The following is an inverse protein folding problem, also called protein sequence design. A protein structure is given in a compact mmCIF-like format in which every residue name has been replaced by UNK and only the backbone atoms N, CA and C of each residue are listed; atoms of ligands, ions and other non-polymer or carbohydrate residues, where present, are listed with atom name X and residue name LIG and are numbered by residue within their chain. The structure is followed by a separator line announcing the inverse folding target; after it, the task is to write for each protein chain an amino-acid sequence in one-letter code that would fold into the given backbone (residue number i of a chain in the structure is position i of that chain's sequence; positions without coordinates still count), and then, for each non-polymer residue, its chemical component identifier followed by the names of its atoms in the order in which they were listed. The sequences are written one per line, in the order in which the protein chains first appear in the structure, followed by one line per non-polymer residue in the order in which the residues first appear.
data_IF_913473902580
#
_entry.id   IF_913473902580
#
_cell.length_a   1.000
_cell.length_b   1.000
_cell.length_c   1.000
_cell.angle_alpha   90.00
_cell.angle_beta   90.00
_cell.angle_gamma   90.00
#
_symmetry.space_group_name_H-M   'P 1'
#
loop_
_entity.id
_entity.type
_entity.pdbx_description
1 polymer ?
#
# COMPACT_ATOMS: atom_id res chain seq x y z
N UNK A 1 24.15 -3.77 11.19
CA UNK A 1 23.33 -2.47 10.17
C UNK A 1 21.93 -3.05 9.14
N UNK A 2 22.54 -4.23 8.90
CA UNK A 2 21.20 -4.83 8.33
C UNK A 2 19.92 -5.01 9.04
N UNK A 3 20.36 -5.08 10.20
CA UNK A 3 19.49 -6.02 11.36
C UNK A 3 18.12 -4.82 11.34
N UNK A 4 19.43 -3.14 11.57
CA UNK A 4 17.75 -1.90 12.33
C UNK A 4 16.97 -1.59 11.26
N UNK A 5 17.16 -1.82 9.90
CA UNK A 5 16.93 -1.42 8.71
C UNK A 5 15.91 -2.15 8.42
N UNK A 6 16.29 -3.48 8.19
CA UNK A 6 14.78 -4.47 8.28
C UNK A 6 14.26 -4.89 9.48
N UNK A 7 14.72 -4.60 10.28
CA UNK A 7 13.60 -5.26 11.51
C UNK A 7 13.17 -4.56 12.31
N UNK A 8 13.66 -3.66 12.55
CA UNK A 8 13.68 -2.50 13.68
C UNK A 8 12.35 -1.38 13.30
N UNK A 9 12.10 -1.06 11.78
CA UNK A 9 11.54 -0.75 11.14
C UNK A 9 9.79 -1.05 11.00
N UNK A 10 10.38 -2.32 10.77
CA UNK A 10 8.65 -3.64 10.90
C UNK A 10 7.91 -3.49 11.97
N UNK A 11 8.84 -3.46 13.23
CA UNK A 11 8.12 -3.47 14.74
C UNK A 11 8.00 -2.37 15.75
N UNK A 12 8.07 -1.21 14.78
CA UNK A 12 7.71 0.34 14.76
C UNK A 12 6.08 0.35 14.31
N UNK A 13 5.97 -0.15 13.42
CA UNK A 13 4.34 -0.50 12.58
C UNK A 13 3.25 -1.19 13.05
N UNK A 14 3.71 -2.52 13.58
CA UNK A 14 3.04 -3.54 13.87
C UNK A 14 2.67 -4.60 13.01
N UNK A 15 3.61 -4.52 12.07
CA UNK A 15 3.36 -5.43 11.00
C UNK A 15 4.28 -6.34 10.89
N UNK A 16 4.10 -7.81 10.48
CA UNK A 16 5.04 -8.63 10.36
C UNK A 16 5.62 -8.14 8.86
N UNK A 17 7.44 -8.44 8.80
CA UNK A 17 8.21 -8.31 7.89
C UNK A 17 7.70 -8.83 6.33
N UNK A 18 7.17 -9.91 6.23
CA UNK A 18 6.70 -10.29 5.30
C UNK A 18 5.68 -9.41 4.55
N UNK A 19 4.24 -9.39 5.63
CA UNK A 19 3.71 -7.93 4.92
C UNK A 19 3.77 -6.90 4.49
N UNK A 20 4.48 -6.41 5.56
CA UNK A 20 5.61 -4.82 5.25
C UNK A 20 5.97 -5.18 3.88
N UNK A 21 6.97 -6.13 3.52
CA UNK A 21 7.42 -5.88 2.41
C UNK A 21 6.91 -6.27 1.10
N UNK A 22 5.56 -7.06 1.35
CA UNK A 22 4.49 -7.84 0.32
C UNK A 22 3.57 -6.35 0.08
N UNK A 23 3.18 -5.24 1.20
CA UNK A 23 2.66 -4.29 0.76
C UNK A 23 3.56 -2.90 -0.14
N UNK A 24 5.00 -2.86 0.23
CA UNK A 24 5.49 -1.58 -0.04
C UNK A 24 6.09 -2.16 -1.26
N UNK A 25 6.51 -3.86 -0.92
CA UNK A 25 6.70 -4.37 -2.64
C UNK A 25 5.83 -4.00 -3.24
N UNK A 26 5.12 -4.48 -3.54
CA UNK A 26 3.74 -3.98 -4.62
C UNK A 26 3.56 -2.70 -4.70
N UNK A 27 3.89 -1.46 -4.24
CA UNK A 27 3.99 -0.54 -4.13
C UNK A 27 4.59 0.63 -5.37
N UNK A 28 5.82 -0.29 -4.97
CA UNK A 28 7.30 -0.32 -5.96
C UNK A 28 7.01 -0.75 -7.18
N UNK A 29 6.59 -2.07 -7.28
CA UNK A 29 6.78 -2.92 -8.92
C UNK A 29 5.56 -1.89 -9.67
N UNK A 30 4.62 -1.02 -9.29
CA UNK A 30 3.89 -0.71 -9.71
C UNK A 30 4.17 1.04 -10.30
N UNK A 31 4.86 1.55 -9.60
CA UNK A 31 5.93 2.78 -9.65
C UNK A 31 6.72 2.69 -10.41
N UNK A 32 7.56 1.55 -10.83
CA UNK A 32 8.67 1.47 -11.40
C UNK A 32 7.70 1.13 -12.82
N UNK A 33 6.89 0.02 -12.60
CA UNK A 33 6.26 -0.29 -14.49
C UNK A 33 5.41 1.27 -14.90
N UNK A 34 4.98 1.77 -14.02
CA UNK A 34 4.31 3.37 -14.42
C UNK A 34 5.27 4.22 -15.21
N UNK A 35 6.94 4.40 -14.10
CA UNK A 35 7.36 5.32 -14.49
C UNK A 35 8.21 4.76 -15.65
N UNK A 36 8.63 3.29 -15.86
CA UNK A 36 8.85 2.93 -17.76
C UNK A 36 7.78 3.31 -18.51
N UNK A 37 6.81 3.04 -17.87
CA UNK A 37 5.71 3.76 -19.46
C UNK A 37 5.33 5.44 -19.89
N UNK A 38 5.66 6.09 -18.47
CA UNK A 38 5.86 7.29 -18.97
C UNK A 38 7.26 7.67 -19.68
N UNK A 39 7.85 7.51 -19.27
CA UNK A 39 9.55 7.14 -20.23
C UNK A 39 9.27 7.14 -21.89
N UNK A 40 8.80 5.60 -21.90
CA UNK A 40 8.45 4.89 -23.18
C UNK A 40 7.38 6.40 -23.77
N UNK A 41 6.35 6.52 -23.14
CA UNK A 41 5.45 7.78 -23.85
C UNK A 41 6.23 9.16 -24.23
N UNK A 42 6.96 9.43 -23.38
CA UNK A 42 7.86 10.75 -24.07
C UNK A 42 8.67 10.52 -25.04
N UNK A 43 9.00 9.39 -25.03
CA UNK A 43 9.75 9.13 -26.12
C UNK A 43 8.90 8.48 -27.38
N UNK A 44 7.76 8.07 -27.70
CA UNK A 44 7.04 7.50 -28.70
C UNK A 44 5.15 8.20 -27.72
N UNK A 45 5.04 9.06 -28.20
CA UNK A 45 3.85 9.57 -28.31
C UNK A 45 2.49 9.12 -29.13
N UNK A 46 1.81 8.55 -27.62
CA UNK A 46 0.44 7.60 -27.87
C UNK A 46 0.69 6.46 -27.57
N UNK A 47 2.16 6.03 -27.14
CA UNK A 47 1.58 4.69 -26.62
C UNK A 47 1.83 4.78 -24.79
N UNK A 48 1.07 4.22 -23.99
CA UNK A 48 0.72 4.22 -22.67
C UNK A 48 -0.02 5.57 -22.20
N UNK A 49 -0.58 6.53 -22.84
CA UNK A 49 -1.00 7.60 -22.90
C UNK A 49 -1.71 8.05 -21.15
N UNK A 50 -2.01 6.72 -20.52
CA UNK A 50 -2.94 7.21 -19.42
C UNK A 50 -2.63 6.42 -18.44
N UNK A 51 -1.06 5.19 -18.62
CA UNK A 51 -0.51 4.44 -17.63
C UNK A 51 -0.31 5.01 -16.54
N UNK A 52 0.70 6.19 -16.64
CA UNK A 52 1.14 6.89 -14.79
C UNK A 52 0.00 7.08 -14.13
N UNK A 53 -1.14 7.88 -14.72
CA UNK A 53 -1.97 8.54 -14.04
C UNK A 53 -2.98 7.19 -13.40
N UNK A 54 -3.61 6.59 -14.32
CA UNK A 54 -4.08 5.09 -13.59
C UNK A 54 -3.29 4.71 -12.80
N UNK A 55 -2.30 4.61 -12.70
CA UNK A 55 -1.24 3.83 -11.29
C UNK A 55 -1.38 5.01 -10.83
N UNK A 56 -1.08 5.90 -10.27
CA UNK A 56 -1.46 7.53 -9.51
C UNK A 56 -2.38 7.03 -8.97
N UNK A 57 -3.52 7.19 -9.40
CA UNK A 57 -4.71 7.15 -8.84
C UNK A 57 -4.82 5.76 -7.98
N UNK A 58 -4.66 4.46 -8.39
CA UNK A 58 -4.62 2.98 -7.97
C UNK A 58 -3.94 3.15 -6.77
N UNK A 59 -2.92 3.48 -6.65
CA UNK A 59 -1.86 3.67 -5.34
C UNK A 59 -2.13 4.60 -4.37
N UNK A 60 -3.06 5.67 -5.05
CA UNK A 60 -3.40 6.56 -3.80
C UNK A 60 -4.88 6.03 -3.34
N UNK A 61 -5.56 5.40 -3.74
CA UNK A 61 -6.71 4.71 -3.45
C UNK A 61 -6.70 3.66 -2.54
N UNK A 62 -5.48 2.75 -2.87
CA UNK A 62 -5.30 1.82 -1.67
C UNK A 62 -4.28 2.12 -0.70
N UNK A 63 -4.07 3.66 -0.06
CA UNK A 63 -3.14 4.19 0.65
C UNK A 63 -4.31 4.83 1.44
N UNK A 64 -5.06 5.32 0.81
CA UNK A 64 -6.09 6.06 1.54
C UNK A 64 -7.06 4.60 2.29
N UNK A 65 -7.36 3.87 1.59
CA UNK A 65 -8.31 3.04 2.05
C UNK A 65 -7.51 2.14 2.84
N UNK A 66 -6.05 1.72 2.95
CA UNK A 66 -5.13 1.72 4.12
C UNK A 66 -5.23 1.83 5.12
N UNK A 67 -4.96 3.55 5.21
CA UNK A 67 -5.06 4.39 6.26
C UNK A 67 -6.93 4.33 6.98
N UNK A 68 -7.79 4.80 6.04
CA UNK A 68 -8.75 4.25 6.73
C UNK A 68 -9.22 2.89 7.67
N UNK A 69 -8.84 1.73 7.48
CA UNK A 69 -8.49 0.67 8.05
C UNK A 69 -7.68 0.74 9.45
N UNK A 70 -6.39 1.16 9.26
CA UNK A 70 -5.88 1.56 10.76
C UNK A 70 -6.64 2.74 11.46
N UNK A 71 -7.41 3.35 11.43
CA UNK A 71 -7.97 4.45 12.22
C UNK A 71 -9.45 3.81 12.42
N UNK A 72 -9.92 3.10 11.89
CA UNK A 72 -10.75 1.95 12.63
C UNK A 72 -10.18 1.37 14.02
N UNK A 73 -10.95 2.09 15.19
CA UNK A 73 -10.82 1.46 16.33
C UNK A 73 -11.20 0.07 16.47
N UNK A 74 -10.48 -0.85 16.48
CA UNK A 74 -10.22 -2.16 16.86
C UNK A 74 -11.15 -3.04 18.15
N UNK A 75 -12.01 -1.93 18.35
CA UNK A 75 -12.58 -2.00 19.76
C UNK A 75 -14.44 -2.43 18.68
N UNK A 76 -14.73 -2.08 17.65
CA UNK A 76 -16.17 -2.32 17.36
C UNK A 76 -16.24 -3.84 17.62
N UNK A 77 -15.30 -4.64 17.35
CA UNK A 77 -15.34 -6.01 17.20
C UNK A 77 -15.59 -6.92 18.05
N UNK A 78 -15.46 -6.30 19.64
CA UNK A 78 -15.74 -6.71 21.04
C UNK A 78 -17.05 -6.72 21.59
N UNK A 79 -17.38 -5.21 21.02
CA UNK A 79 -18.13 -5.06 21.63
C UNK A 79 -19.50 -5.41 21.54
N UNK A 80 -19.57 -5.90 19.55
CA UNK A 80 -20.85 -6.63 19.20
C UNK A 80 -21.02 -8.05 19.46
N UNK A 81 -19.47 -9.17 19.80
CA UNK A 81 -20.03 -10.26 20.42
C UNK A 81 -20.55 -10.37 21.78
N UNK A 82 -20.45 -9.17 22.05
CA UNK A 82 -21.48 -9.01 24.00
C UNK A 82 -22.65 -8.31 24.01
N UNK A 83 -23.41 -8.39 22.87
CA UNK A 83 -24.58 -7.87 22.82
C UNK A 83 -25.28 -8.85 21.81
N UNK A 84 -25.21 -10.07 21.47
CA UNK A 84 -25.82 -10.92 21.09
C UNK A 84 -26.47 -12.36 22.19
N UNK A 85 -25.85 -12.23 23.34
CA UNK A 85 -25.82 -12.81 24.52
C UNK A 85 -26.96 -12.10 25.63
N UNK A 86 -27.10 -11.62 25.27
CA UNK A 86 -28.58 -10.74 26.34
C UNK A 86 -30.11 -11.31 25.29
#
# INVERSE_FOLDING_TARGET
MIDRLFFEHPRSVDESYGEHLRAAGGFGVVMIGAGVACLVHALVPGLFVSTGSKAIDRLHDKMVRNRRRRAAPSGERLIRSGNEAA
#
